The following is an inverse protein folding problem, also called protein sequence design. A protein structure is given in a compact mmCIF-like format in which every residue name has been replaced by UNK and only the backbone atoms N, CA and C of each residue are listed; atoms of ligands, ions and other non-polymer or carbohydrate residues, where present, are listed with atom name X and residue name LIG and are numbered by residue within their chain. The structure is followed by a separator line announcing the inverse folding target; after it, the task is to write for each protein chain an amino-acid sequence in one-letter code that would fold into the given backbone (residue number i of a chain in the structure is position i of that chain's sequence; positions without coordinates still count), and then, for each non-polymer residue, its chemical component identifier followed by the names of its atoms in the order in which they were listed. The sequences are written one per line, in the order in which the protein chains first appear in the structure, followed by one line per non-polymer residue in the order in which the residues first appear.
data_IF_299219374521
#
_entry.id   IF_299219374521
#
_cell.length_a   1.000
_cell.length_b   1.000
_cell.length_c   1.000
_cell.angle_alpha   90.00
_cell.angle_beta   90.00
_cell.angle_gamma   90.00
#
_symmetry.space_group_name_H-M   'P 1'
#
loop_
_entity.id
_entity.type
_entity.pdbx_description
1 polymer ?
#
# COMPACT_ATOMS: atom_id res chain seq x y z
N UNK A 1 -3.98 -36.11 -52.38
CA UNK A 1 -2.89 -35.75 -53.36
C UNK A 1 -1.90 -34.22 -52.83
N UNK A 2 -0.73 -34.66 -52.65
CA UNK A 2 0.07 -35.03 -52.70
C UNK A 2 1.41 -35.08 -51.29
N UNK A 3 1.86 -35.99 -51.04
CA UNK A 3 3.13 -35.67 -50.23
C UNK A 3 4.15 -34.74 -50.56
N UNK A 4 5.03 -34.43 -49.85
CA UNK A 4 6.07 -33.48 -50.02
C UNK A 4 6.97 -33.26 -49.10
N UNK A 5 8.34 -34.49 -48.84
CA UNK A 5 8.97 -34.51 -47.78
C UNK A 5 10.31 -34.15 -48.43
N UNK A 6 11.27 -34.32 -47.14
CA UNK A 6 12.90 -33.82 -47.04
C UNK A 6 13.40 -32.43 -47.52
N UNK A 7 13.99 -31.77 -46.94
CA UNK A 7 15.41 -32.59 -46.99
C UNK A 7 16.26 -31.52 -45.18
N UNK A 8 17.25 -32.16 -44.60
CA UNK A 8 17.95 -31.75 -43.78
C UNK A 8 19.28 -31.14 -44.94
N UNK A 9 19.95 -29.77 -44.41
CA UNK A 9 21.30 -29.95 -44.34
C UNK A 9 21.79 -28.88 -43.42
N UNK A 10 23.15 -29.19 -42.99
CA UNK A 10 23.99 -28.51 -41.70
C UNK A 10 24.83 -27.15 -41.99
N UNK A 11 24.52 -26.50 -41.25
CA UNK A 11 25.46 -25.19 -40.96
C UNK A 11 25.51 -24.47 -39.49
N UNK A 12 26.53 -25.18 -38.98
CA UNK A 12 27.37 -24.54 -37.90
C UNK A 12 28.36 -23.40 -38.80
N UNK A 13 28.35 -21.93 -37.83
CA UNK A 13 29.61 -21.89 -37.59
C UNK A 13 29.89 -21.28 -36.16
N UNK A 14 30.93 -22.05 -36.01
CA UNK A 14 31.92 -21.51 -34.43
C UNK A 14 32.86 -20.22 -35.00
N UNK A 15 33.05 -19.37 -34.66
CA UNK A 15 34.40 -18.54 -34.31
C UNK A 15 34.30 -17.35 -33.72
N UNK A 16 35.08 -17.73 -32.97
CA UNK A 16 35.25 -16.88 -31.96
C UNK A 16 37.00 -16.45 -32.09
N UNK A 17 36.77 -15.08 -31.45
CA UNK A 17 37.43 -14.35 -30.81
C UNK A 17 37.98 -12.77 -31.20
N UNK A 18 38.43 -12.30 -29.91
CA UNK A 18 38.22 -11.39 -29.08
C UNK A 18 38.43 -9.74 -29.31
N UNK A 19 37.31 -8.85 -28.34
CA UNK A 19 38.02 -7.09 -28.87
C UNK A 19 37.17 -6.66 -28.07
N UNK A 20 37.84 -6.12 -26.58
CA UNK A 20 37.64 -4.96 -25.83
C UNK A 20 36.59 -4.61 -25.60
N UNK A 21 36.49 -5.26 -23.92
CA UNK A 21 35.79 -3.98 -22.61
C UNK A 21 36.45 -3.34 -22.54
N UNK A 22 35.71 -2.00 -22.88
CA UNK A 22 36.31 -0.73 -21.57
C UNK A 22 35.50 0.01 -22.01
N UNK A 23 34.61 1.14 -21.46
CA UNK A 23 34.24 2.52 -21.11
C UNK A 23 33.15 2.42 -21.68
N UNK A 24 32.15 2.43 -20.63
CA UNK A 24 30.47 3.00 -20.30
C UNK A 24 30.58 4.49 -19.82
N UNK A 25 29.98 5.83 -20.37
CA UNK A 25 30.85 6.66 -20.16
C UNK A 25 30.92 7.30 -18.90
N UNK A 26 31.89 7.71 -18.31
CA UNK A 26 31.83 8.24 -17.45
C UNK A 26 31.14 9.25 -16.49
N UNK A 27 30.53 8.90 -15.64
CA UNK A 27 28.86 9.63 -14.49
C UNK A 27 30.20 10.81 -13.93
N UNK A 28 30.38 11.72 -14.98
CA UNK A 28 31.76 13.31 -14.64
C UNK A 28 30.47 14.21 -13.71
N UNK A 29 30.41 13.70 -12.96
CA UNK A 29 30.06 15.58 -11.85
C UNK A 29 28.54 16.43 -12.37
N UNK A 30 27.61 15.68 -11.71
CA UNK A 30 26.26 16.65 -11.26
C UNK A 30 27.15 17.50 -10.92
N UNK A 31 27.30 19.00 -11.76
CA UNK A 31 28.09 19.75 -11.86
C UNK A 31 26.15 21.43 -11.58
N UNK A 32 26.17 22.08 -10.87
CA UNK A 32 24.78 22.90 -10.52
C UNK A 32 25.43 23.81 -10.95
N UNK A 33 24.77 24.48 -12.21
CA UNK A 33 25.07 25.75 -13.15
C UNK A 33 24.30 26.82 -12.76
N UNK A 34 24.58 27.74 -11.74
CA UNK A 34 23.79 28.71 -11.44
C UNK A 34 23.53 29.68 -12.75
N UNK A 35 22.38 29.27 -13.14
CA UNK A 35 21.68 30.35 -13.55
C UNK A 35 22.00 31.61 -13.57
N UNK A 36 22.88 32.40 -14.81
CA UNK A 36 23.17 34.01 -14.88
C UNK A 36 22.06 34.91 -14.74
N UNK A 37 21.91 35.73 -13.99
CA UNK A 37 21.00 36.43 -13.53
C UNK A 37 20.17 37.32 -15.33
N UNK A 38 18.84 36.88 -15.45
CA UNK A 38 18.12 37.01 -16.38
C UNK A 38 17.36 36.16 -17.21
N UNK A 39 16.95 35.23 -16.68
CA UNK A 39 16.01 34.51 -17.72
C UNK A 39 15.54 33.74 -16.09
N UNK A 40 14.61 34.17 -15.90
CA UNK A 40 13.40 33.58 -14.93
C UNK A 40 12.42 33.02 -15.61
N UNK A 41 12.71 31.95 -16.85
CA UNK A 41 11.84 30.94 -17.50
C UNK A 41 11.33 30.47 -15.91
N UNK A 42 9.74 30.88 -15.87
CA UNK A 42 8.68 30.35 -14.84
C UNK A 42 9.48 28.71 -14.40
N UNK A 43 10.01 28.93 -13.32
CA UNK A 43 10.35 27.69 -12.52
C UNK A 43 9.33 26.80 -12.13
N UNK A 44 9.16 25.72 -13.14
CA UNK A 44 7.51 25.27 -12.63
C UNK A 44 8.15 24.26 -10.98
N UNK A 45 6.86 24.63 -10.22
CA UNK A 45 7.21 24.15 -8.95
C UNK A 45 7.36 22.62 -9.25
N UNK A 46 8.22 22.09 -9.05
CA UNK A 46 8.48 20.30 -8.76
C UNK A 46 8.54 19.87 -7.29
N UNK A 47 7.11 19.60 -7.31
CA UNK A 47 7.03 18.56 -6.18
C UNK A 47 7.75 17.18 -5.84
N UNK A 48 8.83 17.26 -4.92
CA UNK A 48 9.37 16.35 -4.74
C UNK A 48 8.12 15.45 -3.75
N UNK A 49 7.45 14.33 -5.02
CA UNK A 49 6.61 13.17 -4.36
C UNK A 49 8.06 11.98 -4.22
N UNK A 50 8.33 12.27 -2.89
CA UNK A 50 9.06 10.78 -2.62
C UNK A 50 7.84 9.68 -2.54
N UNK A 51 8.61 8.60 -3.03
CA UNK A 51 7.87 7.37 -3.62
C UNK A 51 8.35 6.10 -2.45
N UNK A 52 7.25 5.35 -1.84
CA UNK A 52 7.22 4.52 -0.94
C UNK A 52 8.15 3.55 -1.61
N UNK A 53 8.87 2.94 -0.93
CA UNK A 53 9.50 1.69 -1.36
C UNK A 53 8.45 0.57 -1.07
N UNK A 54 8.52 -0.63 -2.19
CA UNK A 54 7.82 -1.49 -1.58
C UNK A 54 7.06 -2.05 -0.56
N UNK A 55 7.95 -2.16 0.81
CA UNK A 55 7.41 -2.69 1.55
C UNK A 55 6.10 -1.77 2.40
N UNK A 56 7.03 -0.18 2.14
CA UNK A 56 5.99 0.51 2.83
C UNK A 56 4.71 0.78 2.06
N UNK A 57 4.55 0.39 0.80
CA UNK A 57 3.65 0.32 -0.10
C UNK A 57 2.60 -0.87 0.62
N UNK A 58 3.43 -1.77 0.77
CA UNK A 58 2.39 -2.93 1.31
C UNK A 58 1.94 -2.69 2.90
N UNK A 59 2.67 -2.49 3.46
CA UNK A 59 2.09 -1.53 4.95
C UNK A 59 1.05 -1.12 4.60
N UNK A 60 1.30 0.19 3.80
CA UNK A 60 0.06 1.30 3.94
C UNK A 60 -1.11 0.35 3.20
N UNK A 61 -0.84 -0.31 2.32
CA UNK A 61 -2.49 -1.00 1.97
C UNK A 61 -2.37 -1.85 2.83
N UNK A 62 -1.80 -2.55 3.63
CA UNK A 62 -2.48 -3.35 4.66
C UNK A 62 -3.30 -2.57 5.61
N UNK A 63 -2.42 -1.41 6.01
CA UNK A 63 -3.45 -0.51 6.87
C UNK A 63 -4.68 0.05 6.70
N UNK A 64 -4.64 0.16 5.13
CA UNK A 64 -6.17 0.87 4.52
C UNK A 64 -7.20 -0.39 4.35
N UNK A 65 -6.56 -1.61 4.08
CA UNK A 65 -7.36 -2.45 3.96
C UNK A 65 -8.19 -3.04 5.24
N UNK A 66 -7.69 -2.61 6.61
CA UNK A 66 -8.10 -2.93 7.76
C UNK A 66 -8.95 -1.37 8.38
N UNK A 67 -8.50 -0.71 8.02
CA UNK A 67 -9.40 1.32 8.18
C UNK A 67 -10.94 1.16 7.35
N UNK A 68 -10.62 0.11 6.12
CA UNK A 68 -11.64 0.55 5.47
C UNK A 68 -13.03 -0.76 5.73
N UNK A 69 -11.92 -1.92 6.56
CA UNK A 69 -13.01 -2.98 6.51
C UNK A 69 -13.74 -2.61 8.24
N UNK A 70 -13.48 -1.72 8.95
CA UNK A 70 -13.49 -1.41 10.30
C UNK A 70 -14.55 -0.28 10.08
N UNK A 71 -14.16 0.51 9.52
CA UNK A 71 -15.66 1.79 8.54
C UNK A 71 -16.60 1.52 8.22
N UNK A 72 -16.75 0.06 7.31
CA UNK A 72 -17.75 -1.14 6.77
C UNK A 72 -18.45 -1.57 8.14
N UNK A 73 -17.91 -2.19 9.15
CA UNK A 73 -18.13 -3.31 10.31
C UNK A 73 -19.02 -1.98 11.02
N UNK A 74 -18.44 -0.76 10.99
CA UNK A 74 -19.12 0.23 12.29
C UNK A 74 -20.04 0.54 11.47
N UNK A 75 -20.44 1.15 10.18
CA UNK A 75 -21.47 1.54 9.41
C UNK A 75 -23.09 0.05 9.19
N UNK A 76 -22.39 -1.02 9.52
CA UNK A 76 -23.19 -2.50 10.19
C UNK A 76 -23.57 -2.34 11.35
N UNK A 77 -22.67 -1.99 12.36
CA UNK A 77 -22.97 -1.74 13.73
C UNK A 77 -24.58 -0.82 14.11
N UNK A 78 -23.88 0.59 13.09
CA UNK A 78 -24.62 1.62 13.50
C UNK A 78 -25.25 1.64 12.55
N UNK A 79 -26.75 1.59 12.00
CA UNK A 79 -27.02 1.61 10.59
C UNK A 79 -27.66 2.92 10.99
N UNK A 80 -27.69 3.94 10.02
CA UNK A 80 -28.65 4.70 10.00
C UNK A 80 -29.91 5.04 9.90
N UNK A 81 -30.55 6.03 11.41
CA UNK A 81 -31.98 5.88 11.30
C UNK A 81 -32.81 6.81 9.93
N UNK A 82 -33.68 6.38 10.00
CA UNK A 82 -34.47 6.98 8.97
C UNK A 82 -34.29 8.80 8.64
N UNK A 83 -34.38 9.24 9.99
CA UNK A 83 -34.52 10.68 10.19
C UNK A 83 -32.81 11.49 10.08
N UNK A 84 -32.21 10.65 9.64
CA UNK A 84 -30.60 11.62 8.72
C UNK A 84 -29.88 11.76 10.63
N UNK A 85 -29.92 11.91 11.70
CA UNK A 85 -29.48 12.24 12.73
C UNK A 85 -28.05 10.98 12.69
N UNK A 86 -26.70 11.35 12.17
CA UNK A 86 -25.88 10.11 12.25
C UNK A 86 -24.98 11.01 13.47
N UNK A 87 -25.15 9.83 14.46
CA UNK A 87 -23.74 9.43 15.43
C UNK A 87 -22.33 8.42 14.38
N UNK A 88 -21.73 9.21 13.76
CA UNK A 88 -20.81 8.68 13.07
C UNK A 88 -19.27 8.05 14.06
N UNK A 89 -19.93 6.69 14.48
CA UNK A 89 -18.64 6.36 15.10
C UNK A 89 -17.48 6.11 14.58
N UNK A 90 -17.00 6.74 14.88
CA UNK A 90 -14.85 6.76 14.31
C UNK A 90 -14.30 5.56 15.46
N UNK A 91 -13.09 4.64 15.29
CA UNK A 91 -12.94 4.09 15.62
C UNK A 91 -11.30 4.63 15.42
N UNK A 92 -10.35 5.27 16.30
CA UNK A 92 -8.81 5.13 15.36
C UNK A 92 -8.04 3.99 15.73
N UNK A 93 -7.50 3.61 14.90
CA UNK A 93 -6.68 2.67 14.60
C UNK A 93 -5.09 2.79 15.18
N UNK A 94 -4.37 3.82 14.83
CA UNK A 94 -3.73 3.69 15.57
C UNK A 94 -3.65 4.11 17.15
N UNK A 95 -4.67 4.42 17.89
CA UNK A 95 -4.49 4.27 19.21
C UNK A 95 -5.33 3.25 19.88
N UNK A 96 -5.61 2.40 18.61
CA UNK A 96 -5.79 0.82 19.72
C UNK A 96 -4.23 0.14 19.13
N UNK A 97 -3.64 0.37 18.64
CA UNK A 97 -2.39 -0.42 18.07
C UNK A 97 -1.14 0.38 19.28
N UNK A 98 -1.72 1.69 19.84
CA UNK A 98 -0.53 1.74 20.58
C UNK A 98 -0.77 1.30 22.26
N UNK A 99 -2.13 0.41 22.42
CA UNK A 99 -2.69 0.06 23.82
C UNK A 99 -2.07 -1.71 23.31
N UNK A 100 -0.99 -1.53 24.66
CA UNK A 100 -0.03 -3.21 24.85
C UNK A 100 -0.89 -3.87 26.03
N UNK A 101 -1.20 -4.98 24.96
CA UNK A 101 -1.77 -6.25 25.12
C UNK A 101 -3.28 -6.44 24.65
N UNK A 102 -3.68 -7.58 24.78
CA UNK A 102 -4.92 -8.23 23.64
C UNK A 102 -5.86 -7.74 24.51
N UNK A 103 -6.09 -8.10 25.98
CA UNK A 103 -6.79 -7.78 26.81
C UNK A 103 -7.55 -6.37 26.85
N UNK A 104 -6.23 -5.55 27.18
CA UNK A 104 -6.70 -4.44 27.13
C UNK A 104 -7.75 -3.52 25.93
N UNK A 105 -6.30 -4.02 24.55
CA UNK A 105 -7.13 -3.66 23.27
C UNK A 105 -8.89 -4.10 23.56
N UNK A 106 -9.08 -5.26 23.81
CA UNK A 106 -10.87 -5.87 23.85
C UNK A 106 -11.47 -4.94 24.45
N UNK A 107 -10.94 -4.69 25.80
CA UNK A 107 -11.69 -3.95 26.85
C UNK A 107 -11.63 -2.19 26.49
N UNK A 108 -10.52 -1.67 26.32
CA UNK A 108 -10.99 -0.48 25.08
C UNK A 108 -12.04 -0.23 23.99
N UNK A 109 -11.86 -1.26 23.34
CA UNK A 109 -12.62 -1.49 21.77
C UNK A 109 -14.52 -1.34 22.69
N UNK A 110 -14.38 -2.41 23.62
CA UNK A 110 -15.75 -2.32 24.25
C UNK A 110 -16.37 -1.40 25.15
N UNK A 111 -15.51 -0.56 25.51
CA UNK A 111 -15.63 0.67 26.32
C UNK A 111 -16.06 2.01 25.39
N UNK A 112 -14.97 1.80 24.16
CA UNK A 112 -15.88 2.20 22.94
C UNK A 112 -17.18 2.45 22.39
N UNK A 113 -17.41 0.79 22.32
CA UNK A 113 -18.60 0.70 21.92
C UNK A 113 -19.98 -0.03 22.52
N UNK A 114 -19.54 0.67 23.58
CA UNK A 114 -20.27 0.55 24.99
C UNK A 114 -21.71 1.74 24.45
N UNK A 115 -21.76 2.26 23.74
CA UNK A 115 -23.29 2.82 23.63
C UNK A 115 -23.97 2.32 22.22
N UNK A 116 -23.40 1.18 21.53
CA UNK A 116 -23.70 0.58 20.33
C UNK A 116 -25.06 -0.09 20.64
N UNK A 117 -26.35 -0.20 20.17
CA UNK A 117 -27.73 -0.90 20.14
C UNK A 117 -28.08 -2.30 19.41
N UNK A 118 -26.49 -2.52 18.80
CA UNK A 118 -26.68 -4.07 18.38
C UNK A 118 -26.60 -5.44 19.35
N UNK A 119 -26.82 -6.40 19.00
CA UNK A 119 -26.22 -7.64 19.70
C UNK A 119 -25.39 -7.95 19.99
N UNK A 120 -24.47 -7.92 21.90
CA UNK A 120 -23.44 -8.15 22.36
C UNK A 120 -22.81 -9.11 21.12
N UNK A 121 -23.48 -10.07 20.69
CA UNK A 121 -22.41 -10.99 20.02
C UNK A 121 -21.81 -10.70 18.84
N UNK A 122 -22.82 -9.76 18.31
CA UNK A 122 -22.05 -8.96 16.86
C UNK A 122 -21.13 -8.03 17.11
N UNK A 123 -21.09 -7.36 18.34
CA UNK A 123 -19.89 -6.05 19.01
C UNK A 123 -19.07 -7.26 19.24
N UNK A 124 -18.89 -8.27 19.74
CA UNK A 124 -17.85 -9.49 20.24
C UNK A 124 -17.35 -10.58 19.26
N UNK A 125 -17.85 -10.30 18.05
CA UNK A 125 -17.60 -11.02 16.73
C UNK A 125 -16.52 -9.71 16.06
N UNK A 126 -17.12 -8.72 16.25
CA UNK A 126 -16.57 -7.31 15.21
C UNK A 126 -15.03 -7.10 16.01
N UNK A 127 -15.66 -7.36 17.36
CA UNK A 127 -14.00 -7.31 18.12
C UNK A 127 -13.33 -8.45 18.04
N UNK A 128 -13.37 -9.20 17.88
CA UNK A 128 -12.44 -10.96 17.77
C UNK A 128 -11.80 -10.40 16.38
N UNK A 129 -12.70 -10.21 15.18
CA UNK A 129 -12.18 -10.05 13.91
C UNK A 129 -10.98 -8.89 13.44
N UNK A 130 -11.26 -7.63 14.33
CA UNK A 130 -11.03 -6.35 14.25
C UNK A 130 -9.18 -6.81 14.97
N UNK A 131 -9.04 -7.45 16.38
CA UNK A 131 -7.91 -7.79 16.77
C UNK A 131 -6.89 -8.66 15.98
N UNK A 132 -7.71 -9.40 15.79
CA UNK A 132 -7.31 -10.56 14.26
C UNK A 132 -6.35 -9.90 13.29
N UNK A 133 -7.12 -9.18 12.72
CA UNK A 133 -6.90 -7.95 11.71
C UNK A 133 -5.70 -7.17 11.84
N UNK A 134 -5.70 -6.31 13.02
CA UNK A 134 -4.94 -5.33 13.68
C UNK A 134 -3.43 -6.54 13.95
N UNK A 135 -3.58 -7.15 14.10
CA UNK A 135 -2.20 -8.72 14.38
C UNK A 135 -1.22 -8.33 13.42
N UNK A 136 -2.09 -8.65 12.15
CA UNK A 136 -0.97 -8.68 10.67
C UNK A 136 -0.68 -7.29 10.25
N UNK A 137 -0.99 -6.12 10.83
CA UNK A 137 -0.12 -4.89 11.02
C UNK A 137 1.25 -4.46 11.27
#
# INVERSE_FOLDING_TARGET
MEVGVASYTSGRPMGGSPDRGRGGPPRSNLHVEFAQIGEVKERKEKYLTAKYGAHQMSLIRKRLNVEMWMFDQLQSLYPAPQDGKYEEKELDLDELLDVDGELKKRKYLWDSLADCKQSKDKVEKFINELLERATTL
#
